data_IF_417376378676
#
_entry.id   IF_417376378676
#
_cell.length_a   1.000
_cell.length_b   1.000
_cell.length_c   1.000
_cell.angle_alpha   90.00
_cell.angle_beta   90.00
_cell.angle_gamma   90.00
#
_symmetry.space_group_name_H-M   'P 1'
#
loop_
_entity.id
_entity.type
_entity.pdbx_description
1 polymer ?
#
# COMPACT_ATOMS: atom_id res chain seq x y z
N UNK A 1 6.81 30.42 15.26
CA UNK A 1 7.66 30.42 14.21
C UNK A 1 7.58 29.04 13.48
N UNK A 2 7.64 28.50 12.52
CA UNK A 2 8.25 27.15 11.72
C UNK A 2 9.43 27.02 12.39
N UNK A 3 9.47 25.61 12.98
CA UNK A 3 10.57 24.86 13.45
C UNK A 3 11.62 24.68 12.46
N UNK A 4 13.25 24.45 12.35
CA UNK A 4 13.75 24.18 11.56
C UNK A 4 13.49 22.75 11.12
N UNK A 5 13.89 21.91 9.97
CA UNK A 5 13.69 20.66 10.01
C UNK A 5 15.26 20.46 8.87
N UNK A 6 15.90 19.21 9.86
CA UNK A 6 16.96 18.61 9.10
C UNK A 6 16.12 17.34 8.50
N UNK A 7 17.09 16.85 7.35
CA UNK A 7 16.97 15.68 6.59
C UNK A 7 18.19 15.09 6.61
N UNK A 8 18.20 14.02 6.83
CA UNK A 8 19.56 13.11 7.66
C UNK A 8 19.16 11.65 6.68
N UNK A 9 19.47 11.42 5.28
CA UNK A 9 19.54 10.55 4.86
C UNK A 9 20.65 9.50 5.58
N UNK A 10 20.33 7.90 5.61
CA UNK A 10 21.22 6.75 5.47
C UNK A 10 20.71 5.66 5.59
N UNK A 11 21.79 4.27 4.53
CA UNK A 11 20.99 3.08 4.37
C UNK A 11 20.63 2.15 6.01
N UNK A 12 20.07 1.41 6.10
CA UNK A 12 20.18 -0.07 6.94
C UNK A 12 20.08 -1.13 5.41
N UNK A 13 21.35 -1.61 6.18
CA UNK A 13 21.61 -3.03 5.47
C UNK A 13 21.05 -4.02 6.23
N UNK A 14 21.36 -4.99 5.07
CA UNK A 14 20.75 -6.12 5.86
C UNK A 14 21.40 -7.73 4.97
N UNK A 15 21.15 -8.71 5.44
CA UNK A 15 21.96 -9.89 4.05
C UNK A 15 20.89 -10.77 3.97
N UNK A 16 20.13 -10.88 3.04
CA UNK A 16 19.24 -12.24 2.23
C UNK A 16 19.96 -12.75 1.30
N UNK A 17 20.03 -14.10 1.20
CA UNK A 17 20.58 -14.80 0.74
C UNK A 17 19.37 -15.56 -0.18
N UNK A 18 19.58 -14.83 -1.99
CA UNK A 18 18.61 -15.15 -2.95
C UNK A 18 19.38 -16.32 -4.17
N UNK A 19 18.46 -17.25 -4.60
CA UNK A 19 18.67 -17.93 -5.84
C UNK A 19 19.13 -17.09 -6.85
N UNK A 20 18.78 -15.57 -6.81
CA UNK A 20 18.80 -14.75 -8.03
C UNK A 20 18.31 -13.19 -7.10
N UNK A 21 18.80 -12.06 -8.32
CA UNK A 21 18.41 -10.69 -8.05
C UNK A 21 17.25 -10.93 -8.29
N UNK A 22 16.67 -10.03 -7.23
CA UNK A 22 14.81 -9.38 -8.10
C UNK A 22 14.90 -7.86 -8.11
N UNK A 23 15.34 -7.15 -7.98
CA UNK A 23 16.01 -5.56 -7.83
C UNK A 23 17.24 -5.59 -7.66
N UNK A 24 17.45 -4.38 -8.42
CA UNK A 24 18.89 -3.49 -8.28
C UNK A 24 19.28 -2.78 -6.89
N UNK A 25 18.07 -3.02 -5.81
CA UNK A 25 18.35 -2.09 -4.56
C UNK A 25 19.04 -2.75 -3.80
N UNK A 26 20.32 -3.29 -4.43
CA UNK A 26 21.33 -4.34 -3.44
C UNK A 26 22.22 -4.85 -4.31
N UNK A 27 23.55 -5.42 -3.37
CA UNK A 27 24.43 -6.12 -4.48
C UNK A 27 24.69 -7.40 -3.92
N UNK A 28 24.53 -8.29 -4.74
CA UNK A 28 24.61 -10.12 -4.25
C UNK A 28 23.61 -10.26 -3.44
N UNK A 29 23.99 -10.83 -1.72
CA UNK A 29 23.03 -10.81 -0.97
C UNK A 29 22.64 -9.66 0.07
N UNK A 30 22.82 -8.68 -0.72
CA UNK A 30 22.86 -7.55 0.50
C UNK A 30 21.69 -6.76 -0.08
N UNK A 31 20.76 -6.40 1.03
CA UNK A 31 19.77 -5.49 0.83
C UNK A 31 19.71 -4.28 1.29
N UNK A 32 19.62 -3.21 0.63
CA UNK A 32 19.37 -1.96 1.12
C UNK A 32 18.04 -1.09 1.30
N UNK A 33 17.97 -0.58 2.41
CA UNK A 33 16.92 0.17 2.65
C UNK A 33 16.93 1.61 2.88
N UNK A 34 17.03 2.24 2.04
CA UNK A 34 17.25 3.79 2.27
C UNK A 34 16.13 4.53 2.72
N UNK A 35 16.96 5.54 4.29
CA UNK A 35 16.01 5.83 4.82
C UNK A 35 16.69 7.67 5.01
N UNK A 36 15.33 8.16 5.51
CA UNK A 36 15.55 9.83 5.44
C UNK A 36 15.10 10.22 7.19
N UNK A 37 15.54 10.56 8.04
CA UNK A 37 15.16 11.15 8.93
C UNK A 37 14.99 12.96 9.09
N UNK A 38 13.57 12.66 9.07
CA UNK A 38 13.46 13.94 9.26
C UNK A 38 12.75 14.78 10.60
N UNK A 39 13.53 15.75 11.22
CA UNK A 39 12.97 16.09 12.74
C UNK A 39 13.94 17.79 12.86
N UNK A 40 13.48 17.94 13.86
CA UNK A 40 13.63 19.58 14.52
C UNK A 40 15.21 19.12 15.48
N UNK A 41 15.75 19.97 15.56
CA UNK A 41 16.88 19.97 16.80
C UNK A 41 16.17 19.58 18.28
N UNK A 42 15.54 19.62 18.44
CA UNK A 42 14.61 19.26 19.87
C UNK A 42 14.56 17.69 19.83
N UNK A 43 14.78 16.99 20.98
CA UNK A 43 14.71 15.45 20.65
C UNK A 43 13.43 15.16 21.01
N UNK A 44 12.73 14.16 20.49
CA UNK A 44 11.73 13.20 20.74
C UNK A 44 12.25 11.66 21.15
N UNK A 45 11.25 11.30 21.86
CA UNK A 45 11.23 9.42 22.45
C UNK A 45 10.26 8.98 21.32
N UNK A 46 9.42 9.16 20.50
CA UNK A 46 8.86 9.00 19.63
C UNK A 46 8.97 9.29 18.35
N UNK A 47 9.25 7.87 17.11
CA UNK A 47 9.85 8.66 15.60
C UNK A 47 8.08 7.81 15.13
N UNK A 48 7.99 8.75 13.89
CA UNK A 48 6.97 8.06 13.01
C UNK A 48 7.76 7.12 11.64
N UNK A 49 7.53 5.94 11.20
CA UNK A 49 8.03 5.17 10.49
C UNK A 49 6.85 5.32 9.35
N UNK A 50 7.65 5.75 8.37
CA UNK A 50 6.34 5.85 7.09
C UNK A 50 7.26 5.21 6.18
N UNK A 51 6.94 3.55 5.15
CA UNK A 51 6.89 3.52 4.01
C UNK A 51 6.10 2.35 3.48
N UNK A 52 6.27 3.04 2.37
CA UNK A 52 5.13 2.62 0.80
C UNK A 52 5.87 1.21 0.41
N UNK A 53 5.16 0.21 -0.73
CA UNK A 53 6.21 -0.98 -0.97
C UNK A 53 6.86 -0.53 -1.95
N UNK A 54 6.64 0.70 -2.91
CA UNK A 54 7.53 0.86 -4.47
C UNK A 54 7.77 1.88 -4.28
N UNK A 55 8.01 2.99 -2.89
CA UNK A 55 8.51 4.33 -3.00
C UNK A 55 8.80 4.68 -1.91
N UNK A 56 9.24 5.87 -1.82
CA UNK A 56 9.68 7.10 -0.54
C UNK A 56 8.78 7.61 -0.25
N UNK A 57 8.30 8.04 0.86
CA UNK A 57 7.52 8.89 1.17
C UNK A 57 8.26 10.37 1.99
N UNK A 58 9.51 10.25 1.96
CA UNK A 58 10.16 11.27 2.22
C UNK A 58 9.72 12.63 1.63
N UNK A 59 9.01 12.90 0.53
CA UNK A 59 9.11 14.34 -0.72
C UNK A 59 7.62 14.47 -0.25
N UNK A 60 6.52 13.78 0.31
CA UNK A 60 5.16 13.92 0.50
C UNK A 60 5.67 15.34 1.76
N UNK A 61 4.62 16.25 1.49
CA UNK A 61 4.42 17.47 2.10
C UNK A 61 4.14 17.37 3.77
N UNK A 62 3.31 16.39 4.02
CA UNK A 62 2.70 15.96 5.33
C UNK A 62 4.13 15.32 6.10
N UNK A 63 5.11 14.47 5.55
CA UNK A 63 6.16 14.38 6.46
C UNK A 63 7.12 15.68 6.83
N UNK A 64 7.25 16.58 5.98
CA UNK A 64 8.47 17.53 6.51
C UNK A 64 7.29 18.89 7.32
N UNK A 65 5.60 18.71 7.40
CA UNK A 65 4.90 19.19 8.31
C UNK A 65 5.09 18.76 9.53
N UNK A 66 4.46 17.40 9.69
CA UNK A 66 4.75 16.74 10.84
C UNK A 66 5.91 17.05 11.82
N UNK A 67 7.49 17.25 11.24
CA UNK A 67 8.90 17.15 11.42
C UNK A 67 8.73 18.69 11.67
N UNK A 68 8.05 19.84 11.25
CA UNK A 68 7.77 21.10 12.14
C UNK A 68 7.12 21.20 12.94
N UNK A 69 5.95 20.78 13.10
CA UNK A 69 5.17 20.08 14.53
C UNK A 69 6.24 19.69 15.88
N UNK A 70 7.29 19.09 15.32
CA UNK A 70 7.73 18.05 16.39
C UNK A 70 8.34 17.20 16.62
N UNK A 71 7.39 16.42 15.42
CA UNK A 71 7.27 14.58 15.35
C UNK A 71 8.28 14.06 14.78
N UNK A 72 9.21 13.25 14.90
CA UNK A 72 10.31 12.72 14.24
C UNK A 72 9.90 11.88 13.10
N UNK A 73 9.93 12.03 12.17
CA UNK A 73 9.81 11.21 10.96
C UNK A 73 10.91 10.54 10.15
N UNK A 74 11.01 9.20 10.13
CA UNK A 74 11.76 7.92 9.34
C UNK A 74 10.98 7.64 8.03
N UNK A 75 11.17 8.17 6.92
CA UNK A 75 10.57 7.79 5.82
C UNK A 75 11.07 6.90 4.91
N UNK A 76 11.27 5.77 4.70
CA UNK A 76 12.16 4.46 4.25
C UNK A 76 11.47 4.01 2.91
N UNK A 77 12.39 3.79 2.24
CA UNK A 77 12.10 3.22 0.76
C UNK A 77 12.10 1.16 1.36
N UNK A 78 11.43 0.68 0.74
CA UNK A 78 11.62 -0.52 0.11
C UNK A 78 12.51 -1.03 -0.87
N UNK A 79 13.69 -2.36 -0.80
CA UNK A 79 14.17 -2.88 -1.78
C UNK A 79 13.56 -2.54 -2.79
N UNK A 80 12.77 -2.17 -3.28
CA UNK A 80 11.50 -2.62 -4.74
C UNK A 80 11.23 -0.90 -5.06
N UNK A 81 11.95 -0.12 -4.72
CA UNK A 81 11.87 1.62 -4.90
C UNK A 81 11.77 1.57 -6.39
N UNK A 82 10.18 2.25 -6.80
CA UNK A 82 10.42 2.22 -8.19
C UNK A 82 9.87 1.39 -9.47
N UNK A 83 10.27 -0.05 -8.34
CA UNK A 83 10.13 -0.91 -9.33
C UNK A 83 9.42 -2.06 -8.66
N UNK A 84 7.88 -2.06 -9.03
CA UNK A 84 7.32 -3.05 -8.03
C UNK A 84 6.88 -4.80 -9.27
N UNK A 85 7.55 -4.52 -10.05
CA UNK A 85 6.97 -5.88 -11.02
C UNK A 85 7.52 -7.46 -10.30
N UNK A 86 8.89 -7.17 -9.43
CA UNK A 86 9.44 -8.29 -8.67
C UNK A 86 8.57 -8.10 -7.03
N UNK A 87 7.94 -7.23 -6.60
CA UNK A 87 8.09 -6.96 -5.75
C UNK A 87 7.16 -8.26 -4.85
N UNK A 88 7.73 -8.57 -3.26
CA UNK A 88 6.89 -9.74 -2.41
C UNK A 88 6.49 -8.76 -1.41
N UNK A 89 5.35 -9.12 -1.24
CA UNK A 89 5.22 -7.81 0.22
C UNK A 89 5.79 -8.88 1.20
N UNK A 90 5.45 -9.76 1.83
CA UNK A 90 6.74 -10.55 2.81
C UNK A 90 7.87 -10.25 3.03
N UNK A 91 8.63 -9.97 2.06
CA UNK A 91 9.96 -9.46 1.97
C UNK A 91 9.87 -7.72 1.95
N UNK A 92 9.22 -6.99 2.04
CA UNK A 92 9.17 -5.59 1.92
C UNK A 92 8.54 -5.98 3.80
N UNK A 93 7.79 -6.54 4.42
CA UNK A 93 7.94 -6.38 5.90
C UNK A 93 8.60 -7.00 6.69
N UNK A 94 10.10 -7.61 5.87
CA UNK A 94 11.15 -7.46 6.80
C UNK A 94 12.13 -6.09 6.69
N UNK A 95 11.60 -5.30 5.47
CA UNK A 95 12.46 -4.20 5.48
C UNK A 95 11.83 -3.36 6.07
N UNK A 96 10.52 -3.58 6.35
CA UNK A 96 10.23 -2.40 7.50
C UNK A 96 10.23 -3.30 8.90
N UNK A 97 10.67 -4.60 9.44
CA UNK A 97 11.15 -4.74 10.39
C UNK A 97 12.51 -3.99 10.99
N UNK A 98 13.29 -4.07 9.63
CA UNK A 98 14.54 -3.66 9.57
C UNK A 98 14.64 -2.39 10.08
N UNK A 99 13.78 -1.57 9.27
CA UNK A 99 13.78 -0.48 10.26
C UNK A 99 13.09 0.11 11.44
N UNK A 100 12.29 -0.28 11.49
CA UNK A 100 11.60 -0.58 13.33
C UNK A 100 12.43 -0.90 14.21
N UNK A 101 13.58 -1.86 14.06
CA UNK A 101 14.75 -2.28 14.73
C UNK A 101 15.68 -1.46 14.70
N UNK A 102 16.11 -0.83 13.59
CA UNK A 102 17.06 0.12 13.94
C UNK A 102 16.80 1.75 14.32
N UNK A 103 15.19 1.79 14.26
CA UNK A 103 15.11 3.27 15.12
C UNK A 103 14.53 3.15 16.60
N UNK A 104 14.46 2.24 16.86
CA UNK A 104 14.50 1.36 18.54
C UNK A 104 16.02 0.81 18.75
N UNK A 105 16.60 0.29 18.31
CA UNK A 105 17.84 -0.37 18.86
C UNK A 105 19.17 1.01 18.66
N UNK A 106 18.90 1.21 17.43
CA UNK A 106 20.16 1.74 16.59
C UNK A 106 19.60 3.37 16.92
N UNK A 107 19.13 4.40 16.80
CA UNK A 107 18.31 5.77 17.27
C UNK A 107 18.30 5.85 18.35
N UNK A 108 17.34 4.89 19.29
CA UNK A 108 17.68 4.62 20.34
C UNK A 108 15.41 5.50 21.08
N UNK A 109 15.07 5.44 19.88
CA UNK A 109 13.71 6.11 20.08
C UNK A 109 12.38 5.08 21.00
N UNK A 110 11.80 5.71 22.09
CA UNK A 110 11.15 4.57 23.18
C UNK A 110 9.87 3.80 22.50
N UNK A 111 9.14 4.64 21.75
CA UNK A 111 8.00 4.89 21.05
C UNK A 111 7.97 4.88 19.60
N UNK A 112 7.74 3.55 18.84
CA UNK A 112 7.78 3.42 17.64
C UNK A 112 6.24 3.38 16.52
N UNK A 113 5.59 4.74 15.99
CA UNK A 113 4.46 4.46 15.20
C UNK A 113 4.89 4.24 13.76
N UNK A 114 3.85 3.63 13.38
CA UNK A 114 3.66 3.24 11.69
C UNK A 114 2.33 3.92 10.91
N UNK A 115 2.95 5.08 10.17
CA UNK A 115 2.15 5.60 9.29
C UNK A 115 1.93 5.06 8.29
N UNK A 116 1.28 4.23 7.55
CA UNK A 116 0.75 3.73 6.55
C UNK A 116 0.12 5.07 5.62
N UNK A 117 0.69 5.66 4.95
CA UNK A 117 0.54 6.01 3.61
C UNK A 117 -0.12 5.29 2.57
N UNK A 118 -1.16 5.65 1.48
CA UNK A 118 -1.46 5.05 0.02
C UNK A 118 -1.23 3.33 0.45
N UNK A 119 -0.73 2.41 -0.31
CA UNK A 119 -0.21 0.81 -0.86
C UNK A 119 0.59 0.84 0.74
N UNK A 120 0.76 1.37 1.47
CA UNK A 120 2.20 1.69 2.96
C UNK A 120 0.66 1.18 3.66
N UNK A 121 -0.26 1.84 3.84
CA UNK A 121 -1.43 1.42 5.19
C UNK A 121 -1.64 -0.46 4.69
N UNK A 122 -1.95 -0.81 3.80
CA UNK A 122 -1.61 -2.40 4.07
C UNK A 122 -0.59 -2.76 4.51
N UNK A 123 0.24 -2.58 4.16
CA UNK A 123 1.57 -3.10 4.49
C UNK A 123 1.94 -2.97 6.13
N UNK A 124 1.59 -1.84 6.52
CA UNK A 124 1.82 -1.28 7.85
C UNK A 124 0.91 -2.03 9.00
N UNK A 125 -0.25 -2.14 8.61
CA UNK A 125 -1.55 -3.05 8.68
C UNK A 125 -0.96 -4.62 8.95
N UNK A 126 0.04 -5.07 7.90
CA UNK A 126 0.49 -6.21 8.10
C UNK A 126 1.24 -6.73 8.45
N UNK A 127 2.32 -6.17 8.91
CA UNK A 127 3.20 -5.91 9.33
C UNK A 127 3.08 -5.73 11.06
N UNK A 128 2.34 -5.29 11.60
CA UNK A 128 2.07 -5.03 12.87
C UNK A 128 0.98 -6.45 13.47
N UNK A 129 0.21 -7.17 12.40
CA UNK A 129 -0.46 -8.26 13.03
C UNK A 129 0.49 -9.58 12.84
N UNK A 130 1.70 -9.11 12.12
CA UNK A 130 2.54 -10.31 11.83
C UNK A 130 3.83 -10.15 13.11
N UNK A 131 3.96 -8.78 13.60
CA UNK A 131 4.71 -8.77 14.93
C UNK A 131 4.42 -8.81 15.96
N UNK A 132 2.86 -8.85 16.34
CA UNK A 132 2.52 -9.37 17.31
C UNK A 132 1.66 -10.83 17.45
N UNK A 133 1.49 -11.36 16.65
CA UNK A 133 0.97 -12.57 16.19
C UNK A 133 1.37 -13.07 14.82
N UNK A 134 2.42 -13.50 14.95
CA UNK A 134 3.36 -14.06 13.46
C UNK A 134 2.26 -15.27 13.34
N UNK A 135 1.99 -15.93 11.60
CA UNK A 135 1.65 -16.76 10.95
C UNK A 135 1.93 -16.88 9.69
N UNK A 136 2.21 -16.23 9.03
CA UNK A 136 3.04 -16.24 7.82
C UNK A 136 3.93 -17.10 7.69
N UNK A 137 4.17 -18.56 7.36
CA UNK A 137 5.67 -19.50 7.88
C UNK A 137 6.02 -18.84 5.75
N UNK A 138 5.54 -18.64 5.11
CA UNK A 138 5.75 -18.72 3.58
C UNK A 138 4.95 -17.38 2.75
N UNK A 139 5.63 -17.09 1.54
CA UNK A 139 4.90 -16.18 0.49
C UNK A 139 3.35 -17.39 0.25
N UNK A 140 2.74 -16.56 -0.91
CA UNK A 140 1.50 -17.39 -1.57
C UNK A 140 1.97 -18.34 -2.13
N UNK A 141 3.15 -18.41 -2.82
CA UNK A 141 4.26 -18.96 -4.04
C UNK A 141 4.95 -20.21 -3.25
N UNK A 142 4.82 -20.64 -2.29
CA UNK A 142 5.36 -21.92 -1.31
C UNK A 142 6.68 -21.09 -1.16
N UNK A 143 7.74 -20.19 -0.98
CA UNK A 143 8.59 -20.10 -0.42
C UNK A 143 9.29 -18.70 -0.27
N UNK A 144 10.08 -18.09 0.08
CA UNK A 144 10.44 -16.83 0.75
C UNK A 144 10.54 -16.66 2.16
N UNK A 145 10.28 -15.75 2.73
CA UNK A 145 10.21 -15.32 4.37
C UNK A 145 9.22 -16.32 4.86
N UNK A 146 10.06 -16.90 6.03
CA UNK A 146 9.21 -16.88 6.94
C UNK A 146 8.93 -16.00 7.98
N UNK A 147 7.89 -15.56 8.28
CA UNK A 147 7.55 -14.14 9.04
C UNK A 147 7.32 -14.59 10.81
N UNK A 148 7.19 -16.11 11.21
CA UNK A 148 7.03 -16.65 12.03
C UNK A 148 8.17 -16.57 12.62
N UNK A 149 9.37 -16.68 12.03
CA UNK A 149 10.89 -17.11 12.44
C UNK A 149 11.51 -15.45 12.39
N UNK A 150 11.10 -14.67 11.73
CA UNK A 150 11.34 -13.11 11.56
C UNK A 150 12.01 -12.60 12.67
N UNK A 151 10.92 -12.47 13.96
CA UNK A 151 11.45 -11.50 15.12
C UNK A 151 10.75 -10.41 15.21
N UNK A 152 9.72 -10.27 14.83
CA UNK A 152 9.37 -8.95 14.36
C UNK A 152 9.37 -7.60 15.74
N UNK A 153 9.70 -6.99 15.61
CA UNK A 153 9.20 -6.50 16.46
C UNK A 153 8.08 -5.42 16.31
N UNK A 154 6.96 -5.38 17.54
CA UNK A 154 5.19 -4.68 17.18
C UNK A 154 6.12 -3.16 17.32
N UNK A 155 5.05 -2.50 16.77
CA UNK A 155 5.25 -1.02 17.03
C UNK A 155 4.00 -0.40 18.04
N UNK A 156 4.00 1.20 18.62
CA UNK A 156 3.60 1.18 19.10
C UNK A 156 2.02 1.28 19.35
N UNK A 157 2.05 2.05 17.62
CA UNK A 157 0.63 2.22 17.46
C UNK A 157 0.50 2.86 15.92
N UNK A 158 -0.23 2.80 15.12
CA UNK A 158 -0.40 2.39 13.90
C UNK A 158 -1.62 4.08 13.31
N UNK A 159 -0.73 4.51 12.26
CA UNK A 159 -1.86 5.58 11.64
C UNK A 159 -2.06 5.15 10.25
N UNK A 160 -3.01 4.96 10.07
CA UNK A 160 -3.48 4.99 8.27
C UNK A 160 -4.09 6.02 8.12
N UNK A 161 -3.58 6.76 6.81
CA UNK A 161 -3.52 8.03 6.50
C UNK A 161 -3.65 7.83 5.16
N UNK A 162 -4.62 8.46 4.33
CA UNK A 162 -4.95 8.16 2.66
C UNK A 162 -4.51 6.79 2.20
N UNK A 163 -5.04 5.83 2.88
CA UNK A 163 -4.21 4.27 2.97
C UNK A 163 -5.44 3.35 2.17
N UNK A 164 -4.89 2.75 1.10
CA UNK A 164 -5.55 1.24 0.54
C UNK A 164 -6.07 0.27 1.60
N UNK A 165 -7.08 -0.56 1.47
CA UNK A 165 -7.39 -1.36 2.21
C UNK A 165 -6.58 -2.54 1.94
N UNK A 166 -5.88 -2.80 0.50
CA UNK A 166 -5.09 -3.73 0.04
C UNK A 166 -4.57 -4.01 -1.14
N UNK A 167 -3.30 -4.36 -1.53
CA UNK A 167 -2.95 -4.05 -2.87
C UNK A 167 -3.78 -4.92 -3.85
N UNK A 168 -4.17 -5.90 -3.25
CA UNK A 168 -5.11 -7.51 -4.07
C UNK A 168 -6.33 -6.60 -4.12
N UNK A 169 -6.77 -5.95 -3.04
CA UNK A 169 -8.10 -6.02 -2.98
C UNK A 169 -8.64 -4.83 -3.98
N UNK A 170 -7.21 -3.46 -3.49
CA UNK A 170 -7.53 -2.35 -4.81
C UNK A 170 -7.17 -2.45 -6.75
N UNK A 171 -6.23 -3.53 -6.62
CA UNK A 171 -6.09 -3.76 -8.40
C UNK A 171 -7.79 -4.64 -8.60
N UNK A 172 -8.15 -5.32 -7.55
CA UNK A 172 -9.26 -6.38 -7.96
C UNK A 172 -10.61 -4.66 -8.24
N UNK A 173 -10.90 -4.02 -7.61
CA UNK A 173 -11.70 -2.97 -7.65
C UNK A 173 -10.96 -2.00 -9.01
N UNK A 174 -9.69 -1.85 -9.79
CA UNK A 174 -9.51 -1.28 -10.60
C UNK A 174 -9.01 -1.93 -11.63
N UNK A 175 -9.46 -3.62 -12.07
CA UNK A 175 -9.06 -4.11 -13.22
C UNK A 175 -10.20 -4.34 -13.81
N UNK A 176 -9.63 -4.07 -15.18
CA UNK A 176 -11.05 -3.96 -16.40
C UNK A 176 -11.64 -5.00 -17.20
N UNK A 177 -12.81 -5.43 -16.19
CA UNK A 177 -13.49 -6.70 -16.50
C UNK A 177 -13.75 -7.05 -17.82
N UNK A 178 -13.80 -6.08 -19.00
CA UNK A 178 -14.28 -6.14 -20.13
C UNK A 178 -13.61 -6.66 -21.05
N UNK A 179 -12.05 -6.91 -20.44
CA UNK A 179 -10.80 -7.56 -21.17
C UNK A 179 -11.16 -9.08 -21.15
N UNK A 180 -11.34 -9.61 -22.03
CA UNK A 180 -11.60 -11.60 -22.63
C UNK A 180 -10.49 -11.75 -23.10
N UNK A 181 -9.52 -11.53 -23.44
CA UNK A 181 -8.03 -12.15 -23.88
C UNK A 181 -7.02 -11.17 -23.29
N UNK A 182 -5.89 -11.57 -22.47
CA UNK A 182 -4.57 -10.98 -22.16
C UNK A 182 -3.61 -10.76 -23.31
N UNK A 183 -4.20 -11.68 -24.08
CA UNK A 183 -3.03 -11.32 -25.02
C UNK A 183 -3.02 -10.70 -26.09
N UNK A 184 -4.51 -9.99 -26.13
CA UNK A 184 -5.49 -9.08 -27.01
C UNK A 184 -6.67 -8.04 -26.19
N UNK A 185 -5.79 -7.20 -25.52
CA UNK A 185 -6.30 -6.06 -24.81
C UNK A 185 -8.25 -5.28 -25.34
N UNK A 186 -7.52 -5.27 -26.31
CA UNK A 186 -8.88 -4.49 -27.34
C UNK A 186 -10.45 -6.03 -27.84
N UNK A 187 -9.76 -6.76 -27.53
CA UNK A 187 -10.80 -7.78 -27.21
C UNK A 187 -11.46 -7.48 -26.13
N UNK A 188 -12.99 -7.09 -26.23
CA UNK A 188 -13.41 -6.49 -24.90
C UNK A 188 -15.12 -7.42 -24.94
N UNK A 189 -15.39 -7.34 -24.05
CA UNK A 189 -17.29 -7.28 -23.60
C UNK A 189 -17.82 -5.59 -23.31
N UNK A 190 -18.62 -5.29 -24.41
CA UNK A 190 -19.30 -4.15 -25.21
C UNK A 190 -20.11 -3.89 -23.61
N UNK A 191 -20.50 -4.74 -22.97
CA UNK A 191 -21.59 -4.66 -21.98
C UNK A 191 -20.86 -4.23 -20.93
N UNK A 192 -19.89 -4.60 -20.41
CA UNK A 192 -18.50 -4.36 -19.04
C UNK A 192 -17.38 -3.47 -19.21
N UNK A 193 -17.67 -2.23 -20.84
CA UNK A 193 -16.62 -1.45 -20.67
C UNK A 193 -16.88 -0.21 -20.51
N UNK A 194 -16.84 -0.02 -19.46
CA UNK A 194 -17.21 1.51 -18.99
C UNK A 194 -16.48 2.74 -19.86
N UNK A 195 -15.55 2.34 -20.67
CA UNK A 195 -14.79 3.06 -21.41
C UNK A 195 -15.03 3.11 -22.94
N UNK A 196 -16.38 2.41 -23.26
CA UNK A 196 -17.08 2.33 -24.25
C UNK A 196 -18.26 3.31 -24.61
N UNK A 197 -18.95 2.54 -25.49
CA UNK A 197 -20.39 3.93 -25.93
C UNK A 197 -21.50 2.59 -25.24
N UNK A 198 -21.55 1.44 -25.05
CA UNK A 198 -22.37 0.56 -24.73
C UNK A 198 -23.29 0.98 -23.11
N UNK A 199 -22.09 1.09 -22.26
CA UNK A 199 -22.40 1.56 -20.63
C UNK A 199 -22.17 2.97 -20.88
N UNK A 200 -22.97 3.72 -19.38
CA UNK A 200 -22.55 5.18 -19.53
C UNK A 200 -23.21 5.24 -18.16
N UNK A 201 -22.52 5.93 -17.08
CA UNK A 201 -23.02 6.30 -16.04
C UNK A 201 -24.37 7.29 -16.01
N UNK A 202 -25.37 7.37 -14.91
CA UNK A 202 -24.98 6.75 -13.47
C UNK A 202 -25.37 5.08 -14.06
N UNK A 203 -24.28 4.62 -13.08
CA UNK A 203 -24.45 2.93 -12.87
C UNK A 203 -25.92 2.46 -11.97
N UNK A 204 -26.47 1.68 -12.41
CA UNK A 204 -27.28 0.62 -11.76
C UNK A 204 -26.69 -0.31 -10.62
N UNK A 205 -27.40 -0.56 -9.78
CA UNK A 205 -26.78 -1.58 -8.64
C UNK A 205 -26.76 -3.17 -9.26
N UNK A 206 -27.30 -3.31 -10.19
CA UNK A 206 -27.30 -4.77 -11.52
C UNK A 206 -26.14 -4.64 -11.74
N UNK A 207 -25.92 -3.70 -12.49
CA UNK A 207 -24.57 -3.60 -13.41
C UNK A 207 -23.48 -3.46 -12.24
N UNK A 208 -23.66 -2.79 -11.12
CA UNK A 208 -21.92 -2.82 -10.38
C UNK A 208 -22.08 -4.38 -9.86
N UNK A 209 -23.32 -4.78 -9.25
CA UNK A 209 -22.90 -5.81 -9.03
C UNK A 209 -22.24 -7.36 -9.79
N UNK A 210 -22.61 -7.42 -10.80
CA UNK A 210 -22.14 -7.90 -12.25
C UNK A 210 -20.61 -7.35 -12.72
N UNK A 211 -20.23 -6.00 -12.38
CA UNK A 211 -18.95 -5.49 -12.73
C UNK A 211 -18.40 -6.04 -11.98
N UNK A 212 -18.14 -5.73 -10.63
CA UNK A 212 -17.53 -6.29 -9.53
C UNK A 212 -17.27 -8.04 -9.47
N UNK A 213 -18.52 -8.79 -9.69
CA UNK A 213 -17.96 -10.06 -9.94
C UNK A 213 -17.15 -10.24 -10.94
N UNK A 214 -17.13 -9.93 -12.15
CA UNK A 214 -16.20 -9.59 -13.23
C UNK A 214 -15.28 -9.48 -13.39
N UNK A 215 -14.67 -8.38 -12.49
CA UNK A 215 -13.60 -7.88 -12.11
C UNK A 215 -12.50 -8.91 -10.74
N UNK A 216 -13.27 -9.53 -10.08
CA UNK A 216 -12.91 -10.55 -9.20
C UNK A 216 -12.82 -11.73 -10.10
N UNK A 217 -13.45 -12.04 -11.13
CA UNK A 217 -13.11 -14.10 -11.87
C UNK A 217 -12.37 -13.14 -12.73
N UNK A 218 -11.74 -11.87 -13.19
CA UNK A 218 -10.68 -11.62 -14.23
C UNK A 218 -9.17 -11.88 -13.41
N UNK A 219 -9.17 -11.53 -12.28
CA UNK A 219 -8.07 -11.02 -11.32
C UNK A 219 -8.31 -12.96 -10.88
N UNK A 220 -9.01 -13.84 -10.96
CA UNK A 220 -8.79 -15.37 -10.52
C UNK A 220 -8.72 -15.96 -11.60
N UNK A 221 -8.68 -15.73 -12.82
CA UNK A 221 -8.64 -16.28 -13.98
C UNK A 221 -7.14 -16.25 -14.17
N UNK A 222 -6.41 -14.68 -14.12
CA UNK A 222 -5.01 -14.50 -14.11
C UNK A 222 -4.05 -15.39 -13.33
N UNK A 223 -4.76 -15.11 -11.80
CA UNK A 223 -4.28 -16.06 -10.96
C UNK A 223 -4.20 -17.79 -10.99
N UNK A 224 -5.30 -18.07 -11.65
CA UNK A 224 -4.78 -19.87 -12.31
C UNK A 224 -3.66 -19.97 -13.25
N UNK A 225 -3.90 -19.19 -14.22
CA UNK A 225 -2.96 -19.09 -15.34
C UNK A 225 -1.58 -18.94 -14.41
N UNK A 226 -1.47 -18.10 -13.54
CA UNK A 226 -0.12 -17.68 -12.78
C UNK A 226 0.81 -18.64 -11.93
N UNK A 227 -0.49 -20.06 -11.78
CA UNK A 227 -0.10 -20.80 -10.63
C UNK A 227 0.37 -21.96 -11.41
N UNK A 228 -0.55 -22.62 -12.82
CA UNK A 228 -0.17 -22.96 -13.78
C UNK A 228 1.34 -23.15 -14.44
N UNK A 229 1.47 -21.71 -14.19
CA UNK A 229 2.71 -21.21 -15.38
C UNK A 229 4.20 -21.99 -13.92
N UNK A 230 3.70 -21.71 -12.73
CA UNK A 230 4.58 -21.97 -11.73
C UNK A 230 4.60 -23.71 -11.54
N UNK A 231 4.06 -24.48 -11.80
CA UNK A 231 3.83 -26.03 -11.47
C UNK A 231 4.72 -26.03 -12.87
N UNK A 232 3.93 -25.73 -14.26
CA UNK A 232 4.96 -26.33 -15.35
C UNK A 232 6.62 -25.58 -15.00
N UNK A 233 6.90 -24.86 -14.52
CA UNK A 233 8.26 -24.37 -14.11
C UNK A 233 9.32 -25.74 -12.91
N UNK A 234 8.20 -25.78 -12.48
CA UNK A 234 8.76 -26.72 -11.47
C UNK A 234 8.43 -28.75 -11.94
N UNK A 235 7.69 -28.86 -12.53
CA UNK A 235 8.17 -30.10 -13.15
C UNK A 235 8.96 -29.93 -14.51
N UNK A 236 9.33 -29.04 -15.05
CA UNK A 236 10.64 -29.39 -15.85
C UNK A 236 12.62 -28.84 -15.10
N UNK A 237 11.08 -28.87 -13.35
CA UNK A 237 13.00 -28.76 -12.70
C UNK A 237 13.39 -27.25 -12.63
N UNK A 238 12.82 -26.54 -13.21
CA UNK A 238 12.72 -25.00 -13.42
C UNK A 238 11.93 -24.45 -12.14
N UNK A 239 12.26 -24.98 -10.92
CA UNK A 239 11.41 -24.23 -9.79
C UNK A 239 11.44 -22.92 -8.94
N UNK A 240 13.54 -22.79 -9.44
CA UNK A 240 13.91 -21.20 -9.36
C UNK A 240 13.50 -20.11 -10.22
N UNK A 241 12.81 -20.52 -11.43
CA UNK A 241 12.93 -19.83 -12.40
C UNK A 241 11.83 -18.45 -12.41
N UNK A 242 12.27 -17.29 -12.84
CA UNK A 242 10.37 -16.23 -13.05
C UNK A 242 10.53 -16.27 -14.51
N UNK A 243 9.20 -15.94 -14.36
CA UNK A 243 8.28 -15.31 -15.80
C UNK A 243 7.25 -13.92 -15.93
N UNK A 244 8.11 -12.89 -16.72
CA UNK A 244 7.17 -11.82 -16.50
C UNK A 244 6.16 -11.53 -17.30
N UNK A 245 5.39 -10.84 -17.21
CA UNK A 245 4.02 -10.64 -17.85
C UNK A 245 2.92 -9.50 -17.62
N UNK A 246 2.46 -8.69 -18.77
CA UNK A 246 1.24 -7.67 -18.52
C UNK A 246 0.36 -7.97 -18.46
N UNK A 247 -0.31 -7.00 -17.38
CA UNK A 247 -1.90 -6.80 -17.22
C UNK A 247 -2.44 -5.55 -17.65
N UNK A 248 -3.10 -5.51 -18.72
CA UNK A 248 -3.58 -4.77 -19.61
C UNK A 248 -4.97 -4.53 -18.12
N UNK A 249 -5.23 -3.18 -18.53
CA UNK A 249 -6.40 -2.60 -18.08
C UNK A 249 -6.59 -2.56 -16.80
N UNK A 250 -6.00 -1.61 -15.85
CA UNK A 250 -5.85 -1.39 -14.40
C UNK A 250 -6.45 -0.27 -13.92
N UNK A 251 -7.08 0.38 -14.45
CA UNK A 251 -7.24 1.43 -13.95
C UNK A 251 -9.42 1.87 -14.39
N UNK A 252 -9.95 1.10 -14.34
CA UNK A 252 -11.51 0.63 -14.95
C UNK A 252 -12.22 0.77 -13.33
N UNK A 253 -12.18 1.65 -12.49
CA UNK A 253 -12.77 1.92 -11.11
C UNK A 253 -14.47 2.52 -11.89
N UNK A 254 -15.71 2.11 -11.78
CA UNK A 254 -16.80 2.75 -12.08
C UNK A 254 -16.83 4.00 -11.18
N UNK A 255 -16.30 4.07 -9.80
CA UNK A 255 -16.51 5.29 -9.19
C UNK A 255 -15.96 6.53 -9.90
N UNK A 256 -14.55 6.40 -10.78
CA UNK A 256 -14.09 7.79 -11.15
C UNK A 256 -14.97 8.16 -11.84
N UNK A 257 -15.79 7.27 -12.85
CA UNK A 257 -16.76 8.27 -13.94
C UNK A 257 -18.16 8.40 -13.59
N UNK A 258 -18.81 7.75 -12.11
CA UNK A 258 -19.97 7.71 -11.39
C UNK A 258 -19.23 8.56 -10.13
N UNK A 259 -20.06 9.91 -10.03
CA UNK A 259 -19.95 10.73 -8.44
C UNK A 259 -20.94 10.26 -7.43
N UNK A 260 -21.85 9.53 -8.01
CA UNK A 260 -23.07 8.44 -6.43
C UNK A 260 -22.49 7.97 -5.99
N UNK A 261 -21.45 6.85 -6.61
CA UNK A 261 -20.36 6.22 -6.01
C UNK A 261 -19.57 6.49 -5.02
N UNK A 262 -19.91 5.97 -4.16
CA UNK A 262 -19.01 6.97 -2.92
C UNK A 262 -18.68 8.11 -3.34
N UNK A 263 -19.54 8.83 -2.76
CA UNK A 263 -20.00 10.28 -2.95
C UNK A 263 -18.75 11.03 -1.85
N UNK A 264 -18.04 11.91 -2.31
CA UNK A 264 -16.44 12.72 -1.18
C UNK A 264 -16.61 14.25 -2.62
N UNK A 265 -15.64 14.49 -2.12
CA UNK A 265 -15.01 16.20 -2.85
C UNK A 265 -14.46 15.73 -4.23
N UNK A 266 -14.17 14.42 -4.36
CA UNK A 266 -13.09 14.26 -5.19
C UNK A 266 -13.59 14.61 -7.02
N UNK A 267 -12.52 15.21 -7.85
CA UNK A 267 -12.99 15.45 -9.05
C UNK A 267 -13.42 14.36 -9.84
N UNK A 268 -15.11 14.51 -10.42
CA UNK A 268 -15.18 13.46 -11.61
C UNK A 268 -15.02 13.18 -12.70
N UNK A 269 -14.63 12.39 -13.13
CA UNK A 269 -14.00 11.77 -14.99
C UNK A 269 -12.43 12.05 -14.36
N UNK A 270 -11.72 12.05 -12.91
CA UNK A 270 -10.70 11.94 -13.04
C UNK A 270 -10.25 10.78 -11.79
N UNK A 271 -8.66 10.31 -11.88
CA UNK A 271 -7.95 9.61 -11.24
C UNK A 271 -6.78 10.06 -10.95
N UNK A 272 -6.01 9.62 -9.43
CA UNK A 272 -4.71 9.92 -9.10
C UNK A 272 -3.53 10.18 -10.42
N UNK A 273 -3.72 8.91 -11.48
CA UNK A 273 -2.93 9.27 -12.40
C UNK A 273 -3.33 10.05 -13.59
N UNK A 274 -4.65 10.56 -13.98
CA UNK A 274 -5.06 11.21 -14.77
C UNK A 274 -6.20 11.05 -15.27
N UNK A 275 -6.78 11.28 -16.94
CA UNK A 275 -8.00 10.36 -17.60
C UNK A 275 -8.24 9.50 -17.03
N UNK A 276 -8.86 8.46 -16.25
CA UNK A 276 -8.95 7.35 -16.07
C UNK A 276 -9.03 6.38 -17.23
N UNK A 277 -9.47 7.00 -18.51
CA UNK A 277 -10.04 5.81 -19.97
C UNK A 277 -8.26 5.89 -20.59
N UNK A 278 -7.63 7.12 -20.72
CA UNK A 278 -6.35 7.23 -21.30
C UNK A 278 -5.04 6.29 -19.94
N UNK A 279 -5.45 6.39 -18.99
CA UNK A 279 -4.62 5.43 -18.28
C UNK A 279 -4.90 4.46 -17.93
N UNK A 280 -5.79 3.57 -18.18
CA UNK A 280 -6.45 2.70 -17.88
C UNK A 280 -5.26 1.51 -18.79
N UNK A 281 -4.48 1.57 -20.01
CA UNK A 281 -3.55 0.95 -20.89
C UNK A 281 -2.38 1.61 -20.62
N UNK A 282 -2.46 2.58 -19.67
CA UNK A 282 -1.15 3.90 -20.05
C UNK A 282 0.24 2.52 -19.48
N UNK A 283 1.68 3.76 -19.32
CA UNK A 283 2.35 2.58 -18.65
C UNK A 283 2.74 2.26 -17.23
N UNK A 284 1.95 2.91 -16.62
CA UNK A 284 1.92 3.47 -14.82
C UNK A 284 0.86 2.93 -15.15
N UNK A 285 0.19 1.94 -13.86
CA UNK A 285 -1.00 1.01 -13.45
C UNK A 285 -0.99 0.17 -12.42
N UNK A 286 -1.55 -0.28 -11.15
CA UNK A 286 -1.16 -1.47 -10.65
C UNK A 286 -1.17 -2.43 -11.53
N UNK A 287 0.15 -3.88 -11.10
CA UNK A 287 0.32 -5.03 -12.18
C UNK A 287 0.32 -5.09 -13.06
N UNK A 288 0.75 -3.62 -13.82
CA UNK A 288 1.19 -3.28 -15.43
C UNK A 288 1.94 -4.41 -15.75
N UNK A 289 3.10 -4.17 -15.00
CA UNK A 289 4.15 -5.58 -15.24
C UNK A 289 4.68 -6.54 -13.74
N UNK A 290 3.91 -7.43 -13.81
CA UNK A 290 4.70 -8.65 -12.94
C UNK A 290 5.47 -9.54 -13.09
N UNK A 291 5.74 -10.19 -12.37
CA UNK A 291 6.65 -12.13 -12.22
C UNK A 291 5.34 -12.51 -11.60
N UNK A 292 5.35 -13.67 -11.59
CA UNK A 292 4.26 -14.31 -11.20
C UNK A 292 4.23 -14.74 -9.98
N UNK A 293 6.03 -15.00 -8.65
CA UNK A 293 5.29 -15.29 -7.27
C UNK A 293 5.20 -13.81 -7.06
N UNK A 294 5.28 -12.22 -7.75
CA UNK A 294 5.33 -11.37 -7.04
C UNK A 294 3.38 -11.05 -7.43
N UNK A 295 2.96 -11.47 -8.49
CA UNK A 295 0.84 -11.47 -8.47
C UNK A 295 0.26 -12.34 -7.19
N UNK A 296 0.94 -13.29 -6.96
CA UNK A 296 0.72 -14.16 -5.85
C UNK A 296 0.63 -13.56 -4.35
N UNK A 297 1.70 -12.59 -4.29
CA UNK A 297 2.13 -11.75 -3.26
C UNK A 297 1.61 -10.54 -2.84
N UNK A 298 1.01 -9.98 -3.82
CA UNK A 298 0.72 -8.62 -3.72
C UNK A 298 -1.02 -8.26 -4.76
N UNK A 299 -1.01 -9.32 -5.32
CA UNK A 299 -2.31 -8.85 -6.81
C UNK A 299 -3.42 -10.19 -6.47
N UNK A 300 -2.97 -11.45 -6.00
CA UNK A 300 -4.05 -12.20 -6.17
C UNK A 300 -4.77 -12.04 -5.47
N UNK A 301 -5.97 -11.84 -5.79
CA UNK A 301 -7.35 -11.48 -4.50
C UNK A 301 -8.05 -13.14 -3.77
N UNK A 302 -7.64 -14.20 -3.79
CA UNK A 302 -7.61 -14.79 -3.05
C UNK A 302 -6.20 -14.91 -1.86
N UNK A 303 -5.25 -14.92 -2.89
CA UNK A 303 -3.87 -15.66 -2.20
C UNK A 303 -3.36 -14.44 -1.34
N UNK A 304 -3.05 -13.23 -1.75
CA UNK A 304 -2.44 -12.46 -0.83
C UNK A 304 -2.59 -12.24 -0.01
N UNK A 305 -1.40 -12.19 1.42
CA UNK A 305 -1.16 -12.27 2.32
C UNK A 305 -1.68 -10.72 3.16
N UNK A 306 -1.24 -9.75 2.77
CA UNK A 306 -1.12 -8.40 3.23
C UNK A 306 -2.36 -7.80 2.66
N UNK A 307 -3.43 -8.08 3.49
CA UNK A 307 -4.48 -7.27 3.35
C UNK A 307 -4.55 -6.42 5.06
N UNK A 308 -5.00 -5.09 4.93
CA UNK A 308 -5.77 -4.25 6.08
C UNK A 308 -7.18 -4.40 6.68
N UNK A 309 -7.72 -4.71 6.00
CA UNK A 309 -8.95 -5.33 7.48
C UNK A 309 -8.53 -7.04 7.98
N UNK A 310 -8.31 -7.81 7.25
CA UNK A 310 -7.79 -9.13 8.16
C UNK A 310 -6.92 -8.40 8.83
N UNK A 311 -5.75 -7.95 8.76
CA UNK A 311 -4.44 -7.39 9.79
C UNK A 311 -5.11 -6.66 10.87
N UNK A 312 -5.71 -5.52 11.06
CA UNK A 312 -6.72 -4.90 11.76
C UNK A 312 -7.25 -5.64 12.95
N UNK A 313 -7.94 -6.00 12.55
CA UNK A 313 -8.45 -7.09 13.22
C UNK A 313 -8.01 -8.15 14.40
N UNK A 314 -6.80 -8.04 14.20
CA UNK A 314 -5.56 -9.16 15.40
C UNK A 314 -5.06 -7.86 15.84
N UNK A 315 -4.58 -6.77 15.22
CA UNK A 315 -3.61 -5.94 16.12
C UNK A 315 -4.36 -5.06 17.35
N UNK A 316 -3.77 -5.11 18.75
CA UNK A 316 -4.10 -4.58 19.78
C UNK A 316 -2.81 -3.11 19.94
N UNK A 317 -2.29 -2.55 19.30
CA UNK A 317 -1.83 -1.23 19.77
C UNK A 317 -2.99 -0.43 19.19
N UNK A 318 -3.05 1.04 19.60
CA UNK A 318 -3.84 2.32 19.14
C UNK A 318 -3.83 2.68 17.62
N UNK A 319 -5.02 2.48 17.08
CA UNK A 319 -5.15 3.11 15.53
C UNK A 319 -5.98 4.30 15.42
N UNK A 320 -4.93 5.17 14.25
CA UNK A 320 -5.97 6.04 13.86
C UNK A 320 -5.72 5.90 12.46
N UNK A 321 -7.03 6.10 11.91
CA UNK A 321 -7.50 6.48 10.32
C UNK A 321 -7.77 8.23 9.74
N UNK A 322 -6.77 8.47 8.67
CA UNK A 322 -7.21 9.52 7.92
C UNK A 322 -7.83 9.76 7.03
N UNK A 323 -8.78 9.54 6.54
CA UNK A 323 -9.41 9.62 4.81
C UNK A 323 -9.26 11.58 4.87
N UNK A 324 -9.17 11.43 3.39
CA UNK A 324 -8.88 12.31 2.57
C UNK A 324 -10.25 12.78 1.96
N UNK A 325 -11.29 13.74 1.75
CA UNK A 325 -12.56 13.60 1.18
C UNK A 325 -12.36 13.72 -0.23
N UNK A 326 -11.08 14.81 -0.53
CA UNK A 326 -11.07 14.99 -2.37
C UNK A 326 -10.26 13.56 -2.94
N UNK A 327 -9.83 12.68 -1.83
CA UNK A 327 -8.76 11.50 -2.65
C UNK A 327 -9.50 10.80 -3.71
N UNK A 328 -8.97 10.59 -4.74
CA UNK A 328 -9.02 10.04 -5.90
C UNK A 328 -8.59 8.37 -5.84
N UNK A 329 -7.48 7.83 -5.34
CA UNK A 329 -7.02 6.64 -5.05
C UNK A 329 -7.45 6.23 -4.04
N UNK A 330 -7.53 6.68 -2.64
CA UNK A 330 -8.02 5.92 -1.70
C UNK A 330 -9.74 6.86 -1.16
N UNK A 331 -10.46 6.27 -2.10
CA UNK A 331 -11.67 6.96 -1.90
C UNK A 331 -12.39 7.01 -0.21
N UNK A 332 -13.64 7.33 0.14
CA UNK A 332 -13.69 7.34 1.98
C UNK A 332 -14.05 6.07 1.91
N UNK A 333 -14.68 4.93 1.36
CA UNK A 333 -14.73 3.27 1.30
C UNK A 333 -13.52 3.08 2.33
N UNK A 334 -12.37 3.19 1.67
CA UNK A 334 -11.34 2.61 2.11
C UNK A 334 -11.07 2.91 3.34
N UNK A 335 -11.30 4.23 4.11
CA UNK A 335 -10.64 4.71 5.69
C UNK A 335 -11.83 3.74 6.30
N UNK A 336 -13.47 4.13 6.08
CA UNK A 336 -14.12 3.39 6.33
C UNK A 336 -13.86 1.95 6.71
N UNK A 337 -14.06 0.98 5.74
CA UNK A 337 -13.46 -0.27 6.03
C UNK A 337 -12.26 -0.89 6.71
N UNK A 338 -11.34 0.38 6.63
CA UNK A 338 -10.04 0.05 7.82
C UNK A 338 -10.04 0.26 9.10
N UNK A 339 -11.23 1.64 9.50
CA UNK A 339 -11.75 1.93 10.94
C UNK A 339 -12.77 0.73 11.14
N UNK A 340 -13.26 0.17 10.46
CA UNK A 340 -14.32 -0.77 11.38
C UNK A 340 -13.87 -2.35 11.25
N UNK A 341 -12.72 -2.38 10.56
CA UNK A 341 -12.11 -3.74 11.06
C UNK A 341 -11.08 -3.82 12.21
N UNK A 342 -10.97 -2.57 12.71
CA UNK A 342 -10.05 -2.45 14.27
C UNK A 342 -11.13 -3.22 15.28
N UNK A 343 -11.08 -4.19 16.02
CA UNK A 343 -11.80 -4.93 17.27
C UNK A 343 -11.72 -3.79 17.96
N UNK A 344 -10.93 -3.81 18.65
CA UNK A 344 -10.84 -2.71 20.33
C UNK A 344 -11.33 -1.74 19.92
N UNK A 345 -11.43 -0.78 20.90
CA UNK A 345 -11.82 0.44 21.45
C UNK A 345 -10.77 1.85 21.21
N UNK A 346 -9.72 1.18 21.01
CA UNK A 346 -8.32 2.60 20.95
C UNK A 346 -8.83 2.56 19.53
N UNK A 347 -9.63 3.15 18.77
CA UNK A 347 -9.43 3.65 17.48
C UNK A 347 -10.07 4.70 16.83
N UNK A 348 -9.85 5.78 16.46
CA UNK A 348 -9.82 6.91 16.11
C UNK A 348 -9.78 7.27 14.68
N UNK A 349 -11.81 8.02 14.28
CA UNK A 349 -11.34 8.21 12.34
C UNK A 349 -11.35 9.43 11.93
N UNK A 350 -10.90 10.27 11.25
CA UNK A 350 -10.74 11.70 10.77
C UNK A 350 -11.20 11.48 9.56
N UNK A 351 -11.48 12.15 9.20
CA UNK A 351 -11.78 13.36 7.59
C UNK A 351 -11.09 14.67 7.76
N UNK A 352 -10.28 14.94 6.47
CA UNK A 352 -9.72 15.91 5.68
C UNK A 352 -10.52 16.23 4.94
N UNK A 353 -11.60 17.09 5.36
CA UNK A 353 -12.40 18.06 3.70
C UNK A 353 -11.48 18.76 2.90
N UNK A 354 -11.44 18.02 1.47
CA UNK A 354 -10.83 18.46 0.41
C UNK A 354 -9.64 18.62 0.22
N UNK A 355 -8.74 17.41 1.15
CA UNK A 355 -7.74 16.47 1.09
C UNK A 355 -7.61 16.18 -0.24
N UNK A 356 -6.89 16.14 -1.49
CA UNK A 356 -6.44 15.39 -2.30
C UNK A 356 -5.29 13.40 -1.70
N UNK A 357 -5.03 13.11 -2.55
CA UNK A 357 -4.18 12.26 -2.10
C UNK A 357 -2.90 12.00 -1.58
N UNK A 358 -2.22 13.53 -2.01
CA UNK A 358 -1.13 13.64 -1.52
C UNK A 358 -0.80 14.96 -1.07
N UNK A 359 -1.78 16.33 -0.52
CA UNK A 359 -1.70 17.52 0.07
C UNK A 359 -0.83 18.08 -0.65
N UNK A 360 -0.62 17.96 -1.93
CA UNK A 360 0.08 19.34 -3.03
C UNK A 360 -0.89 20.32 -3.12
N UNK A 361 -0.15 21.36 -2.93
CA UNK A 361 -0.37 22.78 -2.87
C UNK A 361 -1.65 22.60 -1.96
N UNK A 362 -2.02 21.98 -0.89
CA UNK A 362 -3.00 22.35 -0.08
C UNK A 362 -2.53 22.52 1.70
N UNK A 363 -1.62 23.47 1.58
CA UNK A 363 -1.21 23.96 2.98
C UNK A 363 -1.81 23.68 4.28
N UNK A 364 -3.33 23.80 4.05
CA UNK A 364 -4.25 24.25 5.29
C UNK A 364 -4.52 22.54 5.46
N UNK A 365 -5.01 21.83 4.38
CA UNK A 365 -5.80 20.32 4.50
C UNK A 365 -4.22 19.49 5.11
N UNK A 366 -3.38 19.86 4.87
CA UNK A 366 -1.92 18.98 5.42
C UNK A 366 -1.85 19.24 6.90
N UNK A 367 -2.06 20.98 7.19
CA UNK A 367 -2.03 21.51 8.95
C UNK A 367 -2.78 20.62 9.44
N UNK A 368 -4.40 20.59 8.72
CA UNK A 368 -5.26 19.69 9.72
C UNK A 368 -5.57 18.44 9.87
N UNK A 369 -4.34 17.62 8.62
CA UNK A 369 -4.02 16.37 9.12
C UNK A 369 -2.55 16.15 9.90
N UNK A 370 -2.19 17.10 9.82
CA UNK A 370 -0.76 17.36 11.28
C UNK A 370 -1.26 17.61 12.64
N UNK A 371 -2.42 18.20 12.31
CA UNK A 371 -2.66 18.46 13.88
C UNK A 371 -3.25 17.43 14.56
N UNK A 372 -4.28 16.94 13.85
CA UNK A 372 -5.29 15.38 13.98
C UNK A 372 -4.10 14.26 14.46
N UNK A 373 -2.54 14.23 14.00
CA UNK A 373 -1.58 12.96 14.23
C UNK A 373 -1.80 13.62 15.39
N UNK A 374 -0.63 15.05 15.68
CA UNK A 374 -0.39 15.15 17.00
C UNK A 374 -1.18 14.92 18.32
N UNK A 375 -2.28 15.63 18.07
CA UNK A 375 -3.38 15.43 19.13
C UNK A 375 -3.54 14.03 19.60
N UNK A 376 -3.21 13.14 18.56
CA UNK A 376 -3.68 11.79 18.67
C UNK A 376 -2.32 10.53 19.32
N UNK A 377 -1.18 11.52 18.66
CA UNK A 377 0.03 10.97 19.77
C UNK A 377 -0.17 11.34 21.30
N UNK A 378 0.42 12.77 21.23
CA UNK A 378 -0.01 13.48 22.96
C UNK A 378 -1.19 12.40 23.72
N UNK A 379 -2.67 12.00 23.28
CA UNK A 379 -3.32 11.36 23.47
C UNK A 379 -3.04 9.92 24.08
N UNK A 380 -2.42 9.39 23.22
CA UNK A 380 -1.94 8.16 23.47
C UNK A 380 -0.49 7.78 24.15
N UNK A 381 0.21 9.25 24.73
CA UNK A 381 1.29 9.20 25.56
C UNK A 381 2.59 9.06 24.78
N UNK A 382 2.50 9.31 22.98
CA UNK A 382 3.76 9.46 22.70
C UNK A 382 3.88 10.58 22.88
N UNK A 383 5.23 10.80 23.11
CA UNK A 383 6.10 12.53 23.49
C UNK A 383 6.40 12.82 22.49
N UNK A 384 5.81 13.73 21.98
CA UNK A 384 6.49 14.84 21.10
C UNK A 384 6.75 16.09 20.81
#
# INVERSE_FOLDING_TARGET
MARDVTRLPFPIVTVEKSAFKETYGGAEDIVIVFCTLIKTAEPSDTCLISMHPIGGTAWLPIMTNLARAGVHVMACDSRYRGADHALNMEKVTLDLGSAVRHAREVLGYKHIVLLGWSGGGSLSAFYQAQAEQPTVESSPCGGGPNLVEANLLPADGLIMMAAHVSRHGTLTEWIDPSILDESDPDHRDPALDIYGSTVAPPYDEVFLVQYRAAQIERNRKITAWVREKLNSLAQQGRANEEFAFVTHGTMADPAWLDSTIDPSDRKPGWCYLGDPKVVNNGPVGLARFSTLRSWLSQWSYDDANADGPRSLASVSCPVLVIGNTADDACTPRHAKALFEAVSHKRKECHEIKGATHYYMGQPEEASAATKVVVGWLEQNGFTV
#
